data_IF_784714598702
#
_entry.id   IF_784714598702
#
_cell.length_a   1.000
_cell.length_b   1.000
_cell.length_c   1.000
_cell.angle_alpha   90.00
_cell.angle_beta   90.00
_cell.angle_gamma   90.00
#
_symmetry.space_group_name_H-M   'P 1'
#
loop_
_entity.id
_entity.type
_entity.pdbx_description
1 polymer ?
#
# COMPACT_ATOMS: atom_id res chain seq x y z
N UNK A 1 -6.22 -22.65 12.01
CA UNK A 1 -4.95 -21.75 11.54
C UNK A 1 -5.28 -20.88 10.80
N UNK A 2 -4.87 -19.33 10.70
CA UNK A 2 -5.08 -18.23 10.29
C UNK A 2 -4.66 -18.07 8.51
N UNK A 3 -3.23 -18.54 8.80
CA UNK A 3 -2.35 -18.40 7.21
C UNK A 3 -2.16 -20.14 7.04
N UNK A 4 -1.94 -20.62 5.77
CA UNK A 4 -1.56 -21.71 5.05
C UNK A 4 0.14 -22.37 5.73
N UNK A 5 0.31 -21.17 5.95
CA UNK A 5 2.24 -21.22 6.04
C UNK A 5 3.05 -20.42 6.60
N UNK A 6 3.67 -19.83 7.16
CA UNK A 6 4.62 -18.17 6.86
C UNK A 6 6.36 -19.07 6.69
N UNK A 7 6.86 -18.19 5.52
CA UNK A 7 7.81 -18.39 4.72
C UNK A 7 9.11 -17.10 5.62
N UNK A 8 10.47 -17.36 5.95
CA UNK A 8 11.27 -16.27 5.54
C UNK A 8 11.79 -16.29 4.41
N UNK A 9 11.23 -15.40 3.49
CA UNK A 9 11.74 -14.61 2.28
C UNK A 9 10.86 -15.24 1.15
N UNK A 10 11.09 -14.60 -0.18
CA UNK A 10 10.31 -14.92 -1.10
C UNK A 10 10.91 -16.10 -1.94
N UNK A 11 10.28 -16.80 -2.15
CA UNK A 11 10.41 -18.31 -3.47
C UNK A 11 10.91 -18.10 -4.82
N UNK A 12 10.69 -17.02 -5.09
CA UNK A 12 10.44 -16.53 -6.48
C UNK A 12 11.63 -15.42 -6.90
N UNK A 13 11.89 -14.55 -7.95
CA UNK A 13 12.76 -13.84 -8.37
C UNK A 13 11.76 -12.64 -8.23
N UNK A 14 12.62 -11.44 -7.80
CA UNK A 14 11.57 -9.87 -7.69
C UNK A 14 11.18 -9.73 -9.20
N UNK A 15 9.67 -9.93 -9.11
CA UNK A 15 8.89 -9.34 -10.16
C UNK A 15 8.88 -7.60 -10.80
N UNK A 16 9.86 -7.14 -10.08
CA UNK A 16 10.12 -5.89 -10.40
C UNK A 16 8.67 -4.66 -10.48
N UNK A 17 7.74 -4.95 -10.40
CA UNK A 17 6.58 -3.68 -9.90
C UNK A 17 6.61 -2.99 -9.37
N UNK A 18 6.56 -1.63 -10.11
CA UNK A 18 6.46 -0.75 -8.76
C UNK A 18 5.21 -0.45 -8.75
N UNK A 19 4.70 0.25 -7.40
CA UNK A 19 3.65 0.53 -6.68
C UNK A 19 2.37 1.00 -7.66
N UNK A 20 2.53 1.95 -8.72
CA UNK A 20 2.20 2.10 -9.75
C UNK A 20 1.49 0.84 -10.56
N UNK A 21 2.22 0.06 -10.72
CA UNK A 21 1.70 -1.17 -11.61
C UNK A 21 1.02 -2.05 -11.05
N UNK A 22 1.29 -2.36 -9.85
CA UNK A 22 0.41 -2.70 -8.68
C UNK A 22 -1.39 -1.86 -8.88
N UNK A 23 -1.32 -1.09 -8.49
CA UNK A 23 -2.67 -0.20 -8.53
C UNK A 23 -3.81 -0.57 -9.98
N UNK A 24 -2.98 -0.63 -11.24
CA UNK A 24 -3.50 -1.17 -12.03
C UNK A 24 -4.04 -2.35 -12.25
N UNK A 25 -3.85 -3.15 -11.65
CA UNK A 25 -4.62 -4.72 -11.23
C UNK A 25 -5.56 -4.59 -10.04
N UNK A 26 -6.36 -5.23 -10.52
CA UNK A 26 -8.05 -4.88 -9.72
C UNK A 26 -7.96 -5.69 -8.81
N UNK A 27 -8.35 -5.12 -7.43
CA UNK A 27 -7.95 -6.14 -6.45
C UNK A 27 -8.96 -7.17 -6.30
N UNK A 28 -9.44 -8.23 -5.72
CA UNK A 28 -9.97 -9.87 -5.70
C UNK A 28 -9.87 -9.93 -3.96
N UNK A 29 -10.58 -10.80 -3.44
CA UNK A 29 -10.48 -11.41 -2.74
C UNK A 29 -9.86 -12.84 -2.28
N UNK A 30 -8.90 -12.80 -1.24
CA UNK A 30 -8.40 -14.06 -1.17
C UNK A 30 -9.34 -14.80 1.05
N UNK A 31 -8.96 -15.86 0.33
CA UNK A 31 -9.08 -16.35 2.09
C UNK A 31 -7.64 -16.04 3.03
N UNK A 32 -7.52 -16.24 4.35
CA UNK A 32 -6.16 -15.67 4.68
C UNK A 32 -5.40 -17.79 4.74
N UNK A 33 -6.41 -18.43 4.96
CA UNK A 33 -6.09 -19.49 5.06
C UNK A 33 -5.37 -20.32 3.88
N UNK A 34 -5.63 -20.06 2.69
CA UNK A 34 -4.72 -19.90 2.00
C UNK A 34 -3.25 -19.43 1.65
N UNK A 35 -3.05 -18.19 2.18
CA UNK A 35 -2.15 -17.69 1.93
C UNK A 35 -1.18 -18.30 2.59
N UNK A 36 0.51 -17.98 2.23
CA UNK A 36 1.70 -17.93 2.86
C UNK A 36 2.33 -16.40 3.05
N UNK A 37 2.57 -16.31 4.07
CA UNK A 37 3.10 -15.31 4.32
C UNK A 37 4.78 -15.16 4.22
N UNK A 38 5.23 -14.25 3.27
CA UNK A 38 6.66 -14.25 2.89
C UNK A 38 8.11 -13.36 3.78
N UNK A 39 7.20 -13.12 5.22
CA UNK A 39 7.94 -12.13 6.16
C UNK A 39 7.29 -13.41 7.78
N UNK A 40 8.41 -13.25 8.49
CA UNK A 40 8.40 -13.93 9.55
C UNK A 40 7.77 -13.05 10.93
N UNK A 41 8.11 -11.68 10.56
CA UNK A 41 8.25 -10.64 11.70
C UNK A 41 6.87 -9.80 12.06
N UNK A 42 6.36 -9.93 12.91
CA UNK A 42 5.07 -8.73 13.21
C UNK A 42 5.14 -7.75 13.64
N UNK A 43 5.57 -6.85 13.58
CA UNK A 43 5.70 -5.44 14.47
C UNK A 43 3.96 -4.65 15.05
N UNK A 44 4.18 -4.76 16.59
CA UNK A 44 2.74 -5.19 17.24
C UNK A 44 2.46 -3.26 17.53
N UNK A 45 3.59 -2.53 17.35
CA UNK A 45 3.40 -1.31 16.88
C UNK A 45 2.78 -0.86 16.16
N UNK A 46 2.75 -0.86 14.99
CA UNK A 46 2.32 -0.97 13.64
C UNK A 46 0.86 -1.54 13.55
N UNK A 47 0.51 -3.08 14.36
CA UNK A 47 -0.68 -3.83 14.43
C UNK A 47 -1.80 -2.95 14.69
N UNK A 48 -1.08 -1.97 16.18
CA UNK A 48 -2.47 -1.19 17.26
C UNK A 48 -2.35 0.03 16.40
N UNK A 49 -1.72 0.41 16.00
CA UNK A 49 -2.02 1.79 15.58
C UNK A 49 -3.09 2.02 14.37
N UNK A 50 -3.51 3.14 14.73
CA UNK A 50 -4.95 3.56 14.12
C UNK A 50 -4.53 4.32 12.56
N UNK A 51 -3.46 5.18 12.75
CA UNK A 51 -3.21 5.16 11.19
C UNK A 51 -1.93 4.04 10.49
N UNK A 52 -2.35 2.92 11.22
CA UNK A 52 -1.61 1.69 10.24
C UNK A 52 -2.64 1.16 8.85
N UNK A 53 -3.52 2.09 8.38
CA UNK A 53 -4.09 2.31 7.41
C UNK A 53 -2.86 3.84 6.74
N UNK A 54 -1.75 2.96 5.84
CA UNK A 54 -1.62 4.11 4.84
C UNK A 54 0.26 4.70 5.13
N UNK A 55 0.79 3.97 4.25
CA UNK A 55 2.25 4.41 3.36
C UNK A 55 2.45 3.22 2.77
N UNK A 56 0.96 3.29 1.44
CA UNK A 56 1.07 2.47 0.22
C UNK A 56 -0.15 2.18 0.36
N UNK A 57 -0.08 0.74 -0.68
CA UNK A 57 -1.51 0.20 -1.52
C UNK A 57 -2.31 0.26 -0.27
N UNK A 58 -3.82 0.50 -0.69
CA UNK A 58 -4.86 0.09 0.07
C UNK A 58 -5.13 -1.30 0.37
N UNK A 59 -4.98 -2.38 -0.68
CA UNK A 59 -4.89 -3.67 -1.18
C UNK A 59 -3.56 -4.71 -0.33
N UNK A 60 -3.86 -5.86 -0.05
CA UNK A 60 -2.35 -6.73 0.15
C UNK A 60 -2.24 -6.79 -1.45
N UNK A 61 -0.98 -7.33 -1.45
CA UNK A 61 0.32 -7.83 -2.17
C UNK A 61 -0.11 -8.98 -2.09
N UNK A 62 -0.47 -10.02 -3.25
CA UNK A 62 -0.71 -11.35 -3.21
C UNK A 62 0.15 -11.93 -4.56
N UNK A 63 1.32 -12.95 -4.74
CA UNK A 63 1.63 -13.40 -5.60
C UNK A 63 1.61 -14.80 -5.88
N UNK A 64 1.49 -15.25 -7.05
CA UNK A 64 0.81 -16.56 -7.22
C UNK A 64 2.18 -17.35 -7.86
N UNK A 65 2.83 -17.86 -7.47
CA UNK A 65 4.06 -18.51 -8.26
C UNK A 65 4.30 -20.43 -7.30
N UNK A 66 4.13 -20.91 -8.41
CA UNK A 66 4.20 -22.70 -8.37
C UNK A 66 2.82 -22.82 -7.62
N UNK A 67 1.67 -22.43 -8.66
CA UNK A 67 0.66 -22.76 -7.58
C UNK A 67 0.17 -22.26 -6.15
N UNK A 68 1.20 -21.74 -5.29
CA UNK A 68 0.93 -21.22 -3.81
C UNK A 68 0.46 -19.75 -3.96
N UNK A 69 -0.37 -19.15 -3.27
CA UNK A 69 -0.28 -17.83 -2.72
C UNK A 69 0.70 -17.16 -1.93
N UNK A 70 1.44 -16.31 -2.23
CA UNK A 70 2.74 -15.90 -0.72
C UNK A 70 1.83 -14.13 -1.01
N UNK A 71 1.55 -13.86 0.91
CA UNK A 71 1.79 -12.76 0.85
C UNK A 71 2.66 -11.66 1.30
N UNK A 72 2.72 -11.23 0.24
CA UNK A 72 3.80 -10.11 -0.09
C UNK A 72 4.06 -8.99 0.85
N UNK A 73 3.00 -8.49 0.90
CA UNK A 73 2.48 -6.87 1.86
C UNK A 73 1.23 -7.21 2.06
N UNK A 74 0.71 -6.54 3.15
CA UNK A 74 -0.54 -6.56 3.91
C UNK A 74 -0.46 -7.31 5.15
N UNK A 75 0.92 -7.84 6.08
CA UNK A 75 0.48 -8.65 6.52
C UNK A 75 0.00 -7.84 7.88
N UNK A 76 -0.02 -7.11 8.55
CA UNK A 76 -0.48 -6.09 9.84
C UNK A 76 -2.05 -6.32 9.07
N UNK A 77 -2.38 -5.58 7.87
CA UNK A 77 -4.03 -5.79 7.79
C UNK A 77 -4.57 -6.99 8.03
N UNK A 78 -3.85 -7.83 7.38
CA UNK A 78 -4.49 -9.70 6.89
C UNK A 78 -4.78 -10.45 8.92
N UNK A 79 -3.50 -9.50 9.64
CA UNK A 79 -3.41 -10.45 11.21
C UNK A 79 -4.88 -9.55 11.45
N UNK A 80 -5.07 -8.13 11.84
CA UNK A 80 -6.01 -7.64 11.91
C UNK A 80 -7.36 -7.80 11.46
N UNK A 81 -7.63 -8.22 10.67
CA UNK A 81 -8.61 -8.91 9.78
C UNK A 81 -9.31 -10.43 10.57
N UNK A 82 -8.22 -11.32 10.99
CA UNK A 82 -8.11 -12.58 11.17
C UNK A 82 -8.60 -12.35 13.17
N UNK A 83 -8.27 -10.91 13.30
CA UNK A 83 -8.83 -10.92 14.65
C UNK A 83 -10.14 -10.56 14.86
N UNK A 84 -10.51 -9.57 13.98
CA UNK A 84 -11.86 -9.29 13.57
C UNK A 84 -12.97 -10.92 13.08
N UNK A 85 -12.03 -11.61 13.33
CA UNK A 85 -12.94 -12.78 12.95
C UNK A 85 -13.40 -12.67 11.42
N UNK A 86 -12.77 -11.85 10.29
CA UNK A 86 -12.92 -11.45 9.12
C UNK A 86 -11.60 -12.76 8.68
N UNK A 87 -12.25 -13.67 7.69
CA UNK A 87 -11.13 -14.76 7.17
C UNK A 87 -10.91 -14.41 5.77
N UNK A 88 -11.59 -13.40 5.09
CA UNK A 88 -11.63 -12.73 3.79
C UNK A 88 -10.52 -11.17 3.65
N UNK A 89 -9.39 -11.45 3.02
CA UNK A 89 -9.04 -9.88 3.02
C UNK A 89 -9.03 -9.58 1.33
N UNK A 90 -9.31 -8.37 1.25
CA UNK A 90 -9.00 -7.85 -0.36
C UNK A 90 -7.33 -7.80 -0.70
N UNK A 91 -7.26 -8.20 -1.56
CA UNK A 91 -5.72 -8.06 -2.62
C UNK A 91 -5.50 -8.05 -3.78
N UNK A 92 -4.57 -7.35 -4.28
CA UNK A 92 -4.25 -7.58 -5.75
C UNK A 92 -3.75 -8.62 -5.75
N UNK A 93 -3.32 -9.86 -6.93
CA UNK A 93 -2.76 -10.65 -7.37
C UNK A 93 -1.79 -10.88 -8.72
N UNK A 94 -1.05 -10.80 -8.59
CA UNK A 94 0.29 -10.91 -9.78
C UNK A 94 0.63 -12.75 -9.72
N UNK A 95 0.27 -12.87 -11.28
CA UNK A 95 0.39 -14.42 -11.83
C UNK A 95 1.33 -14.43 -12.32
N UNK A 96 2.94 -14.80 -11.33
CA UNK A 96 4.13 -14.83 -11.56
C UNK A 96 4.30 -16.32 -12.83
N UNK A 97 3.78 -16.93 -12.25
CA UNK A 97 3.67 -18.37 -13.19
C UNK A 97 3.11 -17.94 -14.61
N UNK A 98 2.16 -17.06 -14.79
CA UNK A 98 1.90 -16.82 -16.06
C UNK A 98 2.59 -15.96 -16.74
N UNK A 99 3.38 -15.37 -15.90
CA UNK A 99 4.57 -14.10 -16.51
C UNK A 99 5.56 -14.75 -16.96
N UNK A 100 6.15 -15.96 -15.95
CA UNK A 100 7.65 -16.59 -16.67
C UNK A 100 7.35 -17.29 -18.31
N UNK A 101 5.74 -17.95 -18.27
CA UNK A 101 5.34 -18.95 -18.96
C UNK A 101 5.92 -18.11 -20.29
N UNK A 102 4.83 -16.73 -19.97
CA UNK A 102 5.01 -15.84 -21.07
C UNK A 102 6.82 -15.26 -21.52
N UNK A 103 7.64 -15.65 -21.18
CA UNK A 103 8.53 -15.14 -21.19
C UNK A 103 9.20 -13.75 -21.00
N UNK A 104 8.14 -13.16 -19.67
CA UNK A 104 8.37 -11.96 -19.12
C UNK A 104 9.56 -12.07 -18.09
N UNK A 105 10.55 -12.42 -18.51
CA UNK A 105 11.76 -12.88 -17.16
C UNK A 105 11.69 -11.42 -16.72
N UNK A 106 11.86 -11.13 -14.80
CA UNK A 106 11.72 -9.96 -14.83
C UNK A 106 12.93 -9.83 -14.95
N UNK A 107 13.24 -8.55 -14.90
CA UNK A 107 14.83 -7.91 -15.58
C UNK A 107 15.84 -8.15 -14.29
N UNK A 108 17.25 -8.85 -15.00
CA UNK A 108 18.04 -8.70 -14.12
C UNK A 108 18.22 -7.22 -13.36
N UNK A 109 18.07 -7.41 -11.42
CA UNK A 109 18.78 -6.98 -10.60
C UNK A 109 18.96 -5.40 -11.34
N UNK A 110 17.51 -4.55 -11.67
CA UNK A 110 18.20 -3.05 -10.54
C UNK A 110 18.31 -2.62 -9.69
N UNK A 111 19.82 -2.12 -9.59
CA UNK A 111 20.25 -1.49 -7.89
C UNK A 111 19.10 -0.80 -7.55
N UNK A 112 18.59 -0.50 -6.38
CA UNK A 112 17.42 0.69 -5.88
C UNK A 112 17.81 1.69 -5.90
N UNK A 113 17.39 2.18 -7.26
CA UNK A 113 17.33 3.73 -7.59
C UNK A 113 16.56 4.34 -6.13
N UNK A 114 17.34 5.24 -5.92
CA UNK A 114 16.84 6.33 -4.66
C UNK A 114 15.85 6.56 -4.44
N UNK A 115 15.02 6.52 -3.52
CA UNK A 115 14.26 7.03 -2.86
C UNK A 115 13.97 8.26 -3.63
N UNK A 116 12.43 8.26 -4.04
CA UNK A 116 12.02 9.80 -4.18
C UNK A 116 11.70 10.67 -3.16
N UNK A 117 12.51 11.28 -2.62
CA UNK A 117 12.54 12.46 -1.59
C UNK A 117 11.61 13.41 -2.24
N UNK A 118 10.26 13.55 -1.40
CA UNK A 118 9.36 14.57 -1.61
C UNK A 118 9.98 15.79 -2.02
N UNK A 119 10.46 16.25 -2.79
CA UNK A 119 10.36 17.91 -3.21
C UNK A 119 9.49 18.39 -2.61
N UNK A 120 9.82 19.26 -1.68
CA UNK A 120 8.63 20.53 -0.92
C UNK A 120 8.31 20.94 -2.08
N UNK A 121 6.52 20.93 -1.59
CA UNK A 121 5.93 21.69 -2.96
C UNK A 121 6.17 23.33 -2.18
N UNK A 122 5.83 24.47 -3.14
CA UNK A 122 6.29 25.18 -2.98
C UNK A 122 5.47 26.11 -2.44
N UNK A 123 5.02 27.15 -1.80
CA UNK A 123 3.79 27.61 -1.39
C UNK A 123 3.17 28.45 -2.42
N UNK A 124 2.12 28.02 -2.68
CA UNK A 124 1.46 29.13 -3.61
C UNK A 124 0.72 30.16 -2.61
N UNK A 125 1.24 31.47 -3.02
CA UNK A 125 1.22 31.97 -2.44
C UNK A 125 -0.50 32.52 -2.77
N UNK A 126 -1.05 32.72 -1.88
CA UNK A 126 -2.73 32.87 -1.52
C UNK A 126 -2.72 34.53 -1.35
N UNK A 127 -3.57 34.81 -2.83
CA UNK A 127 -3.79 36.10 -3.02
C UNK A 127 -4.86 36.63 -1.90
N UNK A 128 -4.91 37.00 -1.05
CA UNK A 128 -5.32 38.32 -0.12
C UNK A 128 -5.84 39.40 -1.02
N UNK A 129 -7.62 39.31 -1.05
CA UNK A 129 -8.10 40.07 -1.91
C UNK A 129 -7.70 41.80 -0.73
N UNK A 130 -8.07 42.98 -0.67
CA UNK A 130 -8.13 44.15 0.07
C UNK A 130 -9.63 44.01 0.91
N UNK A 131 -9.93 43.94 2.05
CA UNK A 131 -11.49 44.30 2.52
C UNK A 131 -11.38 45.62 2.51
N UNK A 132 -12.73 46.68 0.98
CA UNK A 132 -12.98 47.54 1.13
C UNK A 132 -13.16 47.78 2.21
N UNK A 133 -12.61 48.63 3.15
CA UNK A 133 -13.15 49.63 4.52
C UNK A 133 -14.29 51.11 3.73
N UNK A 134 -15.76 50.12 3.78
CA UNK A 134 -16.80 51.66 3.22
C UNK A 134 -16.91 51.77 4.16
N UNK A 135 -16.91 53.51 4.43
CA UNK A 135 -17.48 54.50 5.06
C UNK A 135 -18.71 54.34 6.40
N UNK A 136 -18.16 55.25 7.74
CA UNK A 136 -18.98 55.61 8.60
C UNK A 136 -18.72 57.43 9.14
N UNK A 137 -19.00 58.19 8.47
CA UNK A 137 -19.56 59.10 9.18
C UNK A 137 -20.32 59.30 10.09
N UNK A 138 -20.40 59.69 11.38
CA UNK A 138 -21.36 60.31 12.36
C UNK A 138 -21.17 61.23 12.60
N UNK A 139 -21.28 62.65 12.53
CA UNK A 139 -21.60 63.75 13.51
C UNK A 139 -22.54 64.03 14.97
N UNK A 140 -22.21 64.66 15.22
CA UNK A 140 -23.27 65.79 16.31
C UNK A 140 -22.80 65.21 17.62
N UNK A 141 -23.21 66.44 18.82
CA UNK A 141 -23.16 67.76 19.02
C UNK A 141 -23.02 67.36 20.42
N UNK A 142 -22.38 69.13 21.48
CA UNK A 142 -22.78 69.67 22.00
C UNK A 142 -21.42 70.74 22.42
#
# INVERSE_FOLDING_TARGET
MIFKGVRDGKPYVDHGLTSREWAQIPPRQFRLDQLTTVTTVLALDKLLSEDSTFYGDLFAHVVLFEGNLYLEDGLHRAVRSALRNRIIIHARMLDLDARIAAGLTPAPERPASAVETTAPIPPVGRIVHPSRRRSGAHRLPD
#
